data_IF_075602788350
#
_entry.id   IF_075602788350
#
_cell.length_a   1.000
_cell.length_b   1.000
_cell.length_c   1.000
_cell.angle_alpha   90.00
_cell.angle_beta   90.00
_cell.angle_gamma   90.00
#
_symmetry.space_group_name_H-M   'P 1'
#
loop_
_entity.id
_entity.type
_entity.pdbx_description
1 polymer ?
#
# COMPACT_ATOMS: atom_id res chain seq x y z
N UNK A 1 24.34 4.68 -2.92
CA UNK A 1 23.21 5.64 -1.56
C UNK A 1 21.88 4.88 -2.09
N UNK A 2 21.28 3.93 -1.48
CA UNK A 2 19.92 3.55 -1.68
C UNK A 2 18.86 5.21 -2.26
N UNK A 3 17.93 4.75 -3.61
CA UNK A 3 17.51 5.91 -3.73
C UNK A 3 16.07 5.65 -2.75
N UNK A 4 15.67 6.68 -2.39
CA UNK A 4 14.09 7.36 -1.34
C UNK A 4 13.25 7.12 -2.61
N UNK A 5 12.19 6.31 -2.29
CA UNK A 5 10.93 7.28 -2.97
C UNK A 5 10.17 7.70 -2.04
N UNK A 6 9.36 8.98 -2.89
CA UNK A 6 8.65 9.82 -2.26
C UNK A 6 7.12 9.24 -2.93
N UNK A 7 6.46 8.64 -1.26
CA UNK A 7 4.60 8.39 -2.06
C UNK A 7 4.05 8.80 -1.82
N UNK A 8 3.50 9.61 -2.53
CA UNK A 8 2.03 10.31 -2.31
C UNK A 8 0.77 9.57 -1.68
N UNK A 9 0.77 9.51 -0.14
CA UNK A 9 -0.32 9.26 0.32
C UNK A 9 -1.35 9.49 -0.10
N UNK A 10 -2.27 8.85 -0.64
CA UNK A 10 -3.74 9.24 -0.60
C UNK A 10 -4.02 10.46 -2.34
N UNK A 11 -2.92 10.92 -2.63
CA UNK A 11 -2.40 11.82 -3.62
C UNK A 11 -1.93 13.29 -2.89
N UNK A 12 -1.24 12.97 -1.37
CA UNK A 12 -0.93 14.08 -0.17
C UNK A 12 -2.57 14.77 -0.04
N UNK A 13 -2.45 15.52 1.33
CA UNK A 13 -3.03 16.53 1.85
C UNK A 13 -3.28 17.65 1.27
N UNK A 14 -3.55 18.16 0.16
CA UNK A 14 -4.00 19.59 -0.20
C UNK A 14 -4.97 20.72 0.26
N UNK A 15 -5.98 19.77 0.83
CA UNK A 15 -6.79 20.31 0.77
C UNK A 15 -8.51 19.82 -0.14
N UNK A 16 -7.76 18.77 -1.58
CA UNK A 16 -8.35 18.56 -2.47
C UNK A 16 -9.10 17.11 -2.64
N UNK A 17 -9.24 16.78 -1.18
CA UNK A 17 -9.60 15.62 -0.69
C UNK A 17 -8.84 14.01 -1.03
N UNK A 18 -8.82 13.14 0.07
CA UNK A 18 -8.33 12.12 -0.30
C UNK A 18 -8.90 11.38 -1.10
N UNK A 19 -8.26 10.36 -2.39
CA UNK A 19 -8.41 9.35 -2.93
C UNK A 19 -9.40 9.89 -4.16
N UNK A 20 -9.17 11.39 -4.32
CA UNK A 20 -9.17 12.15 -5.71
C UNK A 20 -8.46 12.42 -6.95
N UNK A 21 -9.35 12.55 -7.84
CA UNK A 21 -8.43 12.59 -9.21
C UNK A 21 -7.56 13.83 -9.02
N UNK A 22 -8.35 14.74 -9.02
CA UNK A 22 -7.64 16.41 -8.34
C UNK A 22 -6.48 16.28 -7.50
N UNK A 23 -7.05 15.26 -6.27
CA UNK A 23 -5.26 15.28 -5.29
C UNK A 23 -4.73 14.51 -5.93
N UNK A 24 -4.70 13.60 -7.04
CA UNK A 24 -3.68 12.59 -8.01
C UNK A 24 -2.64 13.44 -8.77
N UNK A 25 -4.07 14.64 -9.32
CA UNK A 25 -3.00 15.42 -10.55
C UNK A 25 -1.90 16.53 -9.60
N UNK A 26 -2.75 16.75 -8.57
CA UNK A 26 -1.58 17.62 -7.54
C UNK A 26 -0.41 16.65 -7.14
N UNK A 27 -0.73 15.68 -6.38
CA UNK A 27 0.97 14.90 -6.38
C UNK A 27 1.45 15.00 -7.66
N UNK A 28 1.25 14.53 -9.18
CA UNK A 28 1.83 14.56 -10.23
C UNK A 28 2.68 16.22 -9.86
N UNK A 29 2.02 16.87 -9.87
CA UNK A 29 2.48 18.60 -10.09
C UNK A 29 3.52 18.80 -9.18
N UNK A 30 3.14 18.19 -7.51
CA UNK A 30 4.54 18.42 -6.42
C UNK A 30 5.28 17.42 -7.05
N UNK A 31 5.76 16.35 -8.04
CA UNK A 31 6.54 15.69 -8.41
C UNK A 31 7.09 14.28 -7.21
N UNK A 32 5.60 13.45 -6.91
CA UNK A 32 5.86 12.48 -6.50
C UNK A 32 6.01 11.61 -7.23
N UNK A 33 7.39 10.57 -6.53
CA UNK A 33 7.52 9.79 -7.73
C UNK A 33 6.55 8.63 -8.10
N UNK A 34 5.62 8.51 -6.72
CA UNK A 34 4.89 7.35 -6.86
C UNK A 34 3.59 8.00 -6.23
N UNK A 35 2.12 7.22 -6.65
CA UNK A 35 0.74 7.65 -5.54
C UNK A 35 0.19 6.83 -5.17
N UNK A 36 0.05 6.77 -3.86
CA UNK A 36 -0.79 5.65 -3.50
C UNK A 36 -2.13 5.66 -3.49
N UNK A 37 -3.25 5.07 -3.63
CA UNK A 37 -4.26 4.97 -3.29
C UNK A 37 -5.09 3.84 -2.89
N UNK A 38 -6.50 4.15 -2.10
CA UNK A 38 -6.75 3.04 -1.28
C UNK A 38 -8.27 2.65 -2.40
N UNK A 39 -8.49 0.82 -2.68
CA UNK A 39 -9.27 0.91 -3.84
C UNK A 39 -10.16 -0.23 -2.91
N UNK A 40 -11.45 0.33 -3.01
CA UNK A 40 -12.73 -0.58 -2.86
C UNK A 40 -13.59 -1.10 -4.54
N UNK A 41 -14.35 -2.06 -3.64
CA UNK A 41 -15.97 -2.38 -4.96
C UNK A 41 -16.92 -1.82 -4.35
N UNK A 42 -17.34 -0.83 -4.96
CA UNK A 42 -18.73 -0.27 -4.77
C UNK A 42 -19.72 -1.24 -4.58
N UNK A 43 -20.43 -1.40 -4.09
CA UNK A 43 -21.87 -2.29 -4.11
C UNK A 43 -23.01 -2.02 -5.28
N UNK A 44 -23.04 -0.85 -5.26
CA UNK A 44 -24.49 -0.17 -6.53
C UNK A 44 -24.01 -1.45 -8.12
N UNK A 45 -23.16 -1.01 -8.26
CA UNK A 45 -22.16 -1.05 -9.71
C UNK A 45 -21.21 -2.44 -9.96
N UNK A 46 -20.72 -2.84 -8.47
CA UNK A 46 -19.79 -3.81 -9.11
C UNK A 46 -18.16 -2.72 -9.35
N UNK A 47 -17.97 -1.37 -9.27
CA UNK A 47 -16.73 -0.65 -10.02
C UNK A 47 -15.60 -0.85 -8.81
N UNK A 48 -14.31 -1.06 -9.77
CA UNK A 48 -13.07 -0.51 -8.56
C UNK A 48 -13.13 1.14 -8.35
N UNK A 49 -13.24 1.47 -7.31
CA UNK A 49 -13.20 3.24 -6.60
C UNK A 49 -11.98 3.40 -5.94
N UNK A 50 -11.65 4.33 -6.05
CA UNK A 50 -10.72 4.94 -4.87
C UNK A 50 -11.04 5.57 -3.60
N UNK A 51 -11.48 4.72 -2.27
CA UNK A 51 -11.94 4.92 -1.03
C UNK A 51 -11.27 4.43 -0.35
N UNK A 52 -11.08 5.08 1.20
CA UNK A 52 -10.62 4.24 1.82
C UNK A 52 -11.80 4.04 2.90
N UNK A 53 -12.82 4.14 3.12
CA UNK A 53 -13.76 3.98 3.99
C UNK A 53 -14.61 3.10 3.71
N UNK A 54 -15.37 2.31 4.59
CA UNK A 54 -16.50 1.40 3.67
C UNK A 54 -17.75 1.77 3.37
N UNK A 55 -18.49 1.40 2.45
CA UNK A 55 -19.33 1.87 1.89
C UNK A 55 -18.94 3.48 0.68
N UNK A 56 -18.24 3.28 0.11
CA UNK A 56 -17.62 4.20 -1.11
C UNK A 56 -19.08 4.85 -1.60
N UNK A 57 -19.24 5.87 -2.00
CA UNK A 57 -19.98 6.96 -2.18
C UNK A 57 -20.23 6.56 -4.01
N UNK A 58 -21.46 6.94 -4.28
CA UNK A 58 -21.56 7.03 -6.07
C UNK A 58 -20.48 8.09 -6.43
N UNK A 59 -20.21 8.88 -5.58
CA UNK A 59 -18.94 9.80 -6.35
C UNK A 59 -17.55 9.57 -6.29
N UNK A 60 -17.27 8.22 -5.85
CA UNK A 60 -16.14 8.27 -5.87
C UNK A 60 -15.67 7.89 -7.24
N UNK A 61 -14.10 8.61 -7.06
CA UNK A 61 -13.45 8.04 -8.65
C UNK A 61 -13.21 6.51 -8.89
N UNK A 62 -13.27 6.55 -10.11
CA UNK A 62 -13.32 4.88 -10.69
C UNK A 62 -12.14 4.45 -10.70
N UNK A 63 -11.58 3.61 -10.51
CA UNK A 63 -10.10 3.04 -10.63
C UNK A 63 -9.54 3.63 -12.03
N UNK A 64 -10.14 3.29 -12.74
CA UNK A 64 -9.75 2.92 -13.98
C UNK A 64 -9.21 4.39 -14.87
N UNK A 65 -9.90 5.48 -14.03
CA UNK A 65 -9.85 6.81 -14.21
C UNK A 65 -8.34 7.39 -13.50
N UNK A 66 -7.81 6.52 -12.50
CA UNK A 66 -6.75 7.12 -11.86
C UNK A 66 -5.88 5.89 -12.54
N UNK A 67 -5.96 4.54 -13.15
CA UNK A 67 -4.85 3.82 -14.13
C UNK A 67 -4.66 5.28 -15.13
N UNK A 68 -5.69 5.32 -15.76
CA UNK A 68 -5.84 6.20 -17.21
C UNK A 68 -4.52 7.75 -16.83
N UNK A 69 -4.90 8.46 -15.97
CA UNK A 69 -4.09 9.42 -15.66
C UNK A 69 -3.20 9.13 -14.94
N UNK A 70 -2.78 7.99 -14.22
CA UNK A 70 -1.00 7.63 -13.93
C UNK A 70 -0.07 7.12 -15.44
N UNK A 71 -1.10 6.47 -16.35
CA UNK A 71 -0.29 6.03 -17.38
C UNK A 71 0.32 7.26 -18.09
N UNK A 72 -1.25 7.97 -18.31
CA UNK A 72 -0.75 9.51 -19.05
C UNK A 72 0.34 10.34 -18.39
N UNK A 73 0.46 10.26 -17.33
CA UNK A 73 1.61 11.38 -16.78
C UNK A 73 3.06 10.25 -16.44
N UNK A 74 2.99 9.16 -16.77
CA UNK A 74 3.62 7.85 -16.43
C UNK A 74 4.19 7.70 -15.30
N UNK A 75 3.69 8.00 -14.21
CA UNK A 75 3.82 7.34 -12.67
C UNK A 75 3.36 6.54 -12.51
N UNK A 76 3.93 5.41 -11.59
CA UNK A 76 3.74 4.07 -11.02
C UNK A 76 2.26 4.64 -9.75
N UNK A 77 1.54 3.73 -9.66
CA UNK A 77 0.84 3.52 -7.89
C UNK A 77 1.10 2.37 -7.48
N UNK A 78 0.88 2.94 -6.58
CA UNK A 78 0.45 1.85 -5.65
C UNK A 78 -0.93 1.53 -4.70
N UNK A 79 -1.53 0.62 -4.94
CA UNK A 79 -3.08 0.44 -4.89
C UNK A 79 -3.14 -0.34 -3.63
N UNK A 80 -3.32 0.20 -2.91
CA UNK A 80 -3.79 -0.59 -1.22
C UNK A 80 -5.28 -1.23 -0.94
N UNK A 81 -5.44 -2.57 -1.07
CA UNK A 81 -6.87 -3.22 -1.33
C UNK A 81 -7.16 -3.02 0.04
N UNK A 82 -8.25 -2.57 0.16
CA UNK A 82 -9.59 -2.08 1.51
C UNK A 82 -9.98 -3.60 1.85
N UNK A 83 -10.28 -4.14 0.76
CA UNK A 83 -11.50 -5.47 1.06
C UNK A 83 -10.81 -6.33 0.08
N UNK A 84 -11.70 -7.76 0.62
CA UNK A 84 -10.84 -9.06 0.01
C UNK A 84 -11.55 -9.52 -1.16
N UNK A 85 -11.40 -10.30 -2.37
CA UNK A 85 -12.00 -10.64 -3.38
C UNK A 85 -11.97 -9.74 -4.56
N UNK A 86 -11.04 -8.79 -4.74
CA UNK A 86 -10.81 -7.89 -5.63
C UNK A 86 -10.06 -8.64 -6.94
N UNK A 87 -9.17 -9.41 -6.88
CA UNK A 87 -7.80 -9.90 -7.29
C UNK A 87 -8.06 -10.14 -9.07
N UNK A 88 -9.25 -10.75 -9.04
CA UNK A 88 -9.48 -10.75 -10.36
C UNK A 88 -10.15 -9.79 -11.44
N UNK A 89 -10.48 -9.17 -10.86
CA UNK A 89 -11.46 -8.14 -11.28
C UNK A 89 -10.06 -6.70 -11.46
N UNK A 90 -9.17 -6.66 -10.28
CA UNK A 90 -8.04 -5.71 -10.48
C UNK A 90 -6.88 -5.89 -11.39
N UNK A 91 -6.55 -7.46 -11.79
CA UNK A 91 -5.89 -8.11 -12.70
C UNK A 91 -6.14 -7.50 -13.96
N UNK A 92 -7.76 -7.74 -14.14
CA UNK A 92 -8.14 -7.69 -15.19
C UNK A 92 -8.04 -6.10 -15.81
N UNK A 93 -8.62 -5.16 -15.09
CA UNK A 93 -8.89 -4.07 -15.48
C UNK A 93 -7.15 -3.24 -15.34
N UNK A 94 -6.04 -3.79 -14.70
CA UNK A 94 -4.81 -3.70 -14.76
C UNK A 94 -4.24 -3.95 -16.20
N UNK A 95 -4.05 -5.16 -16.64
CA UNK A 95 -4.20 -5.19 -18.21
C UNK A 95 -4.78 -4.50 -19.21
N UNK A 96 -5.86 -4.34 -19.32
CA UNK A 96 -6.59 -3.20 -19.59
C UNK A 96 -5.93 -2.15 -20.09
N UNK A 97 -5.94 -1.93 -19.00
CA UNK A 97 -5.02 -0.15 -19.08
C UNK A 97 -3.80 -0.23 -19.02
N UNK A 98 -2.92 -1.46 -19.59
CA UNK A 98 -1.86 -1.76 -19.61
C UNK A 98 -0.52 -1.46 -18.86
N UNK A 99 -0.91 -1.46 -17.18
CA UNK A 99 -0.19 -0.78 -16.15
C UNK A 99 0.32 -1.99 -14.71
N UNK A 100 0.38 -3.00 -15.69
CA UNK A 100 0.45 -4.20 -14.88
C UNK A 100 2.09 -4.34 -14.04
N UNK A 101 3.18 -3.64 -14.75
CA UNK A 101 4.36 -3.30 -14.75
C UNK A 101 4.55 -2.03 -13.77
N UNK A 102 3.61 -1.62 -13.41
CA UNK A 102 3.53 0.09 -13.35
C UNK A 102 2.97 0.18 -11.71
N UNK A 103 2.58 -1.06 -11.26
CA UNK A 103 1.84 -1.04 -10.13
C UNK A 103 2.29 -1.76 -9.27
N UNK A 104 2.48 -1.27 -7.81
CA UNK A 104 2.40 -2.19 -6.39
C UNK A 104 1.26 -2.28 -6.07
N UNK A 105 0.88 -3.57 -5.67
CA UNK A 105 -0.04 -3.99 -4.56
C UNK A 105 -0.15 -4.51 -3.03
N UNK A 106 -0.89 -3.51 -2.47
CA UNK A 106 -0.60 -3.71 -1.05
C UNK A 106 -2.02 -4.02 0.12
N UNK A 107 -2.11 -3.79 0.83
CA UNK A 107 -3.15 -4.48 1.73
C UNK A 107 -3.96 -5.74 1.51
N UNK A 108 -5.13 -5.90 1.58
CA UNK A 108 -5.50 -7.58 0.93
C UNK A 108 -5.55 -8.72 2.24
N UNK A 109 -4.29 -8.50 2.51
CA UNK A 109 -3.93 -9.83 3.58
C UNK A 109 -3.08 -10.64 2.52
N UNK A 110 -2.14 -11.76 3.10
CA UNK A 110 -1.15 -12.62 2.05
C UNK A 110 -1.67 -12.97 1.40
N UNK A 111 -2.69 -13.53 1.40
CA UNK A 111 -3.46 -14.74 0.72
C UNK A 111 -4.00 -13.90 -0.60
N UNK A 112 -4.28 -12.85 -0.69
CA UNK A 112 -4.78 -12.05 -1.73
C UNK A 112 -3.42 -11.28 -2.64
N UNK A 113 -2.55 -11.00 -1.67
CA UNK A 113 -1.00 -11.11 -3.27
C UNK A 113 -0.79 -12.10 -2.99
N UNK A 114 -1.13 -13.40 -2.85
CA UNK A 114 -0.46 -14.70 -3.00
C UNK A 114 -1.08 -15.14 -4.68
N UNK A 115 -2.60 -14.47 -4.72
CA UNK A 115 -3.44 -14.65 -5.58
C UNK A 115 -3.25 -14.21 -6.81
N UNK A 116 -2.73 -12.92 -6.66
CA UNK A 116 -2.83 -11.70 -7.54
C UNK A 116 -1.39 -12.14 -8.40
N UNK A 117 -0.15 -12.79 -7.43
CA UNK A 117 0.67 -13.20 -8.18
C UNK A 117 0.89 -14.42 -9.10
N UNK A 118 0.05 -15.31 -8.97
CA UNK A 118 -0.47 -16.40 -9.50
C UNK A 118 -1.14 -16.09 -10.55
N UNK A 119 -2.03 -14.86 -10.79
CA UNK A 119 -2.63 -14.45 -11.83
C UNK A 119 -1.71 -14.06 -12.71
N UNK A 120 -0.89 -13.37 -12.56
CA UNK A 120 -0.51 -12.29 -12.91
C UNK A 120 1.14 -11.74 -12.51
N UNK A 121 1.98 -12.88 -12.44
CA UNK A 121 3.47 -12.67 -11.62
C UNK A 121 3.99 -11.49 -12.11
N UNK A 122 4.25 -10.33 -13.09
CA UNK A 122 4.70 -9.10 -13.49
C UNK A 122 3.93 -8.03 -12.23
N UNK A 123 3.09 -8.30 -11.77
CA UNK A 123 2.62 -7.49 -10.37
C UNK A 123 3.30 -7.34 -9.52
N UNK A 124 4.00 -6.41 -9.10
CA UNK A 124 4.57 -6.49 -7.36
C UNK A 124 3.67 -6.60 -6.55
N UNK A 125 3.77 -7.40 -5.34
CA UNK A 125 3.02 -7.60 -4.25
C UNK A 125 4.26 -7.13 -3.25
N UNK A 126 2.86 -6.56 -1.84
CA UNK A 126 3.47 -5.67 -0.91
C UNK A 126 2.83 -6.96 0.57
N UNK A 127 3.65 -6.85 1.52
CA UNK A 127 3.24 -7.45 2.82
C UNK A 127 2.91 -6.22 3.97
N UNK A 128 1.39 -6.22 4.23
CA UNK A 128 1.15 -4.53 4.82
C UNK A 128 1.15 -5.50 5.85
N UNK A 129 1.93 -4.50 7.17
CA UNK A 129 2.41 -4.77 8.43
C UNK A 129 1.42 -4.06 9.08
N UNK A 130 -0.27 -4.82 9.88
CA UNK A 130 -1.03 -4.10 10.27
C UNK A 130 -0.46 -3.00 11.80
N UNK A 131 -1.22 -1.91 11.52
CA UNK A 131 -0.77 -1.07 13.20
C UNK A 131 -1.48 -1.80 14.49
N UNK A 132 -2.58 -2.46 14.20
CA UNK A 132 -3.66 -3.00 15.33
C UNK A 132 -4.39 -4.20 14.72
N UNK A 133 -4.37 -5.56 15.71
CA UNK A 133 -5.37 -6.45 15.45
C UNK A 133 -6.53 -5.94 15.89
N UNK A 134 -7.69 -6.48 16.10
CA UNK A 134 -9.24 -6.53 15.58
C UNK A 134 -9.45 -5.71 17.16
N UNK A 135 -10.36 -5.39 17.32
CA UNK A 135 -10.91 -4.31 18.38
C UNK A 135 -11.10 -5.26 19.64
N UNK A 136 -10.89 -6.64 19.42
CA UNK A 136 -10.85 -7.08 20.99
C UNK A 136 -9.69 -7.48 21.45
N UNK A 137 -8.30 -6.95 20.95
CA UNK A 137 -7.23 -6.91 21.81
C UNK A 137 -6.63 -5.83 21.94
N UNK A 138 -7.49 -4.44 21.38
CA UNK A 138 -7.66 -3.11 22.49
C UNK A 138 -8.13 -4.03 23.73
N UNK A 139 -8.76 -4.74 24.15
CA UNK A 139 -9.76 -5.09 25.29
C UNK A 139 -8.50 -6.12 26.31
N UNK A 140 -7.62 -6.32 25.08
CA UNK A 140 -6.31 -6.91 25.98
C UNK A 140 -4.81 -6.87 26.51
N UNK A 141 -5.15 -5.33 26.59
CA UNK A 141 -4.39 -4.23 26.62
C UNK A 141 -3.05 -3.83 25.78
N UNK A 142 -1.99 -3.01 26.55
CA UNK A 142 -1.09 -2.61 26.33
C UNK A 142 0.30 -4.49 25.92
N UNK A 143 0.24 -5.32 27.20
CA UNK A 143 1.20 -5.71 26.74
C UNK A 143 0.93 -7.09 26.06
N UNK A 144 -0.68 -7.40 25.49
CA UNK A 144 -0.56 -8.43 24.08
C UNK A 144 0.05 -7.39 23.01
N UNK A 145 -0.51 -6.17 22.88
CA UNK A 145 -0.21 -5.57 21.75
C UNK A 145 1.42 -5.21 21.32
N UNK A 146 2.22 -5.22 22.20
CA UNK A 146 3.74 -5.20 22.23
C UNK A 146 3.86 -6.97 21.98
N UNK A 147 3.36 -7.97 22.53
CA UNK A 147 4.16 -9.37 22.34
C UNK A 147 3.46 -9.25 20.72
N UNK A 148 2.40 -9.15 19.96
CA UNK A 148 2.13 -9.01 19.06
C UNK A 148 3.33 -8.57 17.74
N UNK A 149 3.66 -7.14 17.98
CA UNK A 149 3.94 -6.67 17.26
C UNK A 149 5.28 -7.33 17.71
N UNK A 150 6.22 -7.44 18.26
CA UNK A 150 7.30 -8.28 18.47
C UNK A 150 7.24 -9.41 17.71
N UNK A 151 6.62 -10.31 17.50
CA UNK A 151 6.30 -11.77 16.47
C UNK A 151 6.50 -11.10 15.29
N UNK A 152 5.20 -10.07 15.07
CA UNK A 152 5.21 -9.68 13.13
C UNK A 152 6.36 -8.86 12.72
N UNK A 153 7.33 -8.42 13.80
CA UNK A 153 8.76 -7.68 13.69
C UNK A 153 9.92 -8.97 13.60
N UNK A 154 9.36 -9.46 14.49
CA UNK A 154 10.45 -10.82 14.68
C UNK A 154 10.77 -11.70 13.95
N UNK A 155 10.30 -11.55 12.64
CA UNK A 155 9.89 -13.00 11.76
C UNK A 155 9.60 -12.68 10.32
N UNK A 156 9.45 -11.25 9.62
CA UNK A 156 9.16 -10.74 8.72
C UNK A 156 10.13 -11.08 7.74
N UNK A 157 10.65 -11.88 7.81
CA UNK A 157 11.83 -13.04 6.83
C UNK A 157 11.28 -14.21 6.18
N UNK A 158 10.75 -14.73 7.57
CA UNK A 158 10.19 -16.09 6.83
C UNK A 158 8.80 -15.71 6.31
N UNK A 159 7.66 -14.38 6.74
CA UNK A 159 6.56 -14.29 6.03
C UNK A 159 7.20 -14.15 4.66
N UNK A 160 8.16 -13.01 3.77
CA UNK A 160 8.43 -12.59 2.86
C UNK A 160 9.23 -13.62 2.24
N UNK A 161 9.65 -14.79 2.93
CA UNK A 161 10.03 -16.24 2.15
C UNK A 161 9.11 -17.05 2.02
N UNK A 162 7.99 -16.89 2.35
CA UNK A 162 6.75 -17.94 2.28
C UNK A 162 5.71 -17.37 1.57
N UNK A 163 5.78 -15.93 1.57
CA UNK A 163 4.68 -15.40 0.87
C UNK A 163 5.60 -14.79 -0.65
N UNK A 164 6.73 -14.66 -0.65
CA UNK A 164 7.58 -14.05 -2.08
C UNK A 164 6.99 -12.96 -1.97
N UNK A 165 6.53 -12.06 -1.52
CA UNK A 165 6.48 -10.18 -1.31
C UNK A 165 7.76 -9.67 -1.93
N UNK A 166 7.59 -8.78 -2.28
CA UNK A 166 8.32 -7.83 -3.12
C UNK A 166 8.90 -6.71 -1.83
N UNK A 167 8.36 -6.18 -0.92
CA UNK A 167 8.07 -5.49 -0.17
C UNK A 167 7.15 -5.49 1.18
N UNK A 168 7.65 -4.96 2.22
CA UNK A 168 6.63 -4.95 3.17
C UNK A 168 6.48 -3.14 3.33
N UNK A 169 5.21 -3.10 3.66
CA UNK A 169 4.78 -2.18 4.25
C UNK A 169 4.39 -1.91 5.61
N UNK A 170 4.59 -0.67 6.44
CA UNK A 170 5.13 -0.70 7.80
C UNK A 170 4.89 0.63 8.44
N UNK A 171 4.16 1.05 9.72
CA UNK A 171 3.77 2.12 10.21
C UNK A 171 5.35 2.97 10.66
N UNK A 172 5.24 3.79 10.34
CA UNK A 172 6.35 4.81 10.92
C UNK A 172 7.42 4.62 12.15
N UNK A 173 6.28 4.01 13.42
CA UNK A 173 6.35 4.15 14.87
C UNK A 173 7.06 2.66 15.51
N UNK A 174 6.55 1.65 14.16
CA UNK A 174 7.13 0.08 14.25
C UNK A 174 8.65 -0.04 13.28
N UNK A 175 9.08 1.14 12.62
CA UNK A 175 10.28 0.93 12.09
C UNK A 175 11.61 0.70 13.22
N UNK A 176 12.78 -0.01 12.98
CA UNK A 176 13.47 -0.27 13.82
C UNK A 176 15.09 -0.52 12.62
N UNK A 177 16.13 -0.76 13.38
CA UNK A 177 17.33 -0.77 12.29
C UNK A 177 17.01 -2.73 12.21
N UNK A 178 16.86 -3.37 13.32
CA UNK A 178 16.59 -4.74 12.85
C UNK A 178 15.63 -5.02 12.29
N UNK A 179 14.42 -4.36 11.69
CA UNK A 179 13.84 -4.64 11.21
C UNK A 179 13.62 -4.61 9.58
N UNK A 180 14.59 -3.32 9.14
CA UNK A 180 15.18 -3.02 7.61
C UNK A 180 16.39 -3.60 7.92
N UNK A 181 17.16 -4.54 8.32
CA UNK A 181 17.57 -5.22 7.99
C UNK A 181 17.50 -6.59 7.45
N UNK A 182 16.55 -7.27 8.67
CA UNK A 182 15.48 -8.55 8.11
C UNK A 182 14.92 -7.96 6.97
N UNK A 183 14.13 -7.42 6.55
CA UNK A 183 13.63 -6.90 5.05
C UNK A 183 14.64 -7.18 3.83
N UNK A 184 15.85 -6.18 4.01
CA UNK A 184 16.87 -5.87 3.19
C UNK A 184 17.45 -7.43 3.18
N UNK A 185 17.93 -8.50 3.84
CA UNK A 185 18.20 -9.59 3.77
C UNK A 185 17.48 -10.31 3.58
N UNK A 186 15.94 -10.76 3.46
CA UNK A 186 15.01 -11.30 2.51
C UNK A 186 15.45 -10.96 1.11
N UNK A 187 15.48 -9.55 0.67
CA UNK A 187 15.92 -9.00 -0.89
C UNK A 187 14.53 -8.18 -0.84
N UNK A 188 14.35 -8.34 -0.01
CA UNK A 188 12.79 -6.94 -0.25
C UNK A 188 13.08 -5.88 0.52
N UNK A 189 11.90 -4.66 -0.14
CA UNK A 189 12.13 -3.14 -0.38
C UNK A 189 11.38 -3.10 1.35
N UNK A 190 11.13 -1.92 2.21
CA UNK A 190 10.96 -1.72 3.37
C UNK A 190 9.74 -0.39 2.65
N UNK A 191 8.84 -0.11 2.60
CA UNK A 191 8.11 1.40 2.40
C UNK A 191 7.41 1.80 4.17
N UNK A 192 7.65 2.84 4.26
CA UNK A 192 6.66 3.32 5.57
C UNK A 192 5.85 4.44 5.24
N UNK A 193 4.91 4.07 6.25
CA UNK A 193 3.89 4.84 6.23
C UNK A 193 3.44 5.42 7.76
N UNK A 194 2.71 6.45 7.99
CA UNK A 194 2.94 7.70 7.37
C UNK A 194 3.91 8.76 7.78
N UNK A 195 5.24 9.20 7.74
CA UNK A 195 5.87 9.86 8.38
C UNK A 195 5.67 11.58 7.48
N UNK A 196 5.22 12.49 8.38
CA UNK A 196 4.82 13.29 8.27
C UNK A 196 5.99 14.95 8.54
N UNK A 197 6.57 14.47 9.53
CA UNK A 197 7.38 15.43 10.19
C UNK A 197 8.80 15.09 9.78
N UNK A 198 9.84 16.25 9.35
CA UNK A 198 11.34 16.62 9.40
C UNK A 198 12.26 15.05 9.75
N UNK A 199 11.77 15.33 10.84
CA UNK A 199 12.65 14.53 11.71
C UNK A 199 12.59 13.05 11.65
N UNK A 200 11.09 12.61 11.85
CA UNK A 200 11.08 11.32 11.30
C UNK A 200 11.45 10.86 9.86
N UNK A 201 11.30 11.44 8.99
CA UNK A 201 11.73 11.46 7.89
C UNK A 201 13.20 11.37 7.35
N UNK A 202 13.82 12.23 8.58
CA UNK A 202 15.22 11.91 8.40
C UNK A 202 16.24 10.84 8.95
N UNK A 203 15.33 10.40 10.18
CA UNK A 203 15.33 9.69 11.01
C UNK A 203 15.01 7.84 10.37
N UNK A 204 14.43 8.03 9.19
CA UNK A 204 13.90 6.42 9.13
C UNK A 204 15.07 6.18 7.42
N UNK A 205 15.23 7.64 6.90
CA UNK A 205 16.03 7.51 5.48
C UNK A 205 17.63 7.22 6.09
N UNK A 206 17.83 7.50 7.67
CA UNK A 206 19.46 7.25 7.87
C UNK A 206 19.29 5.61 8.58
N UNK A 207 18.35 5.07 8.53
CA UNK A 207 18.51 3.90 8.83
C UNK A 207 19.15 2.41 7.53
#
# INVERSE_FOLDING_TARGET
MGTHLHIAHRGYRTGLGDNTIAQLQEAIRLGADMIEVDVRRRRSDGELVLSHDKGPNETAPRLRDALALARHANIPLNLDLKQNHLSEQLVRELREAEMTERVVITGGGWEQALWIRHLEPRIRVGLTIPRRHHDWVRALGWAVNRAWRYVWTGRVDLLLKATHCDLVTVQHRLVTPRLVTQVHRAGAEIWVWTPDDAGTIARLVAM
#
